data_IF_303845906310
#
_entry.id   IF_303845906310
#
_cell.length_a   1.000
_cell.length_b   1.000
_cell.length_c   1.000
_cell.angle_alpha   90.00
_cell.angle_beta   90.00
_cell.angle_gamma   90.00
#
_symmetry.space_group_name_H-M   'P 1'
#
loop_
_entity.id
_entity.type
_entity.pdbx_description
1 polymer ?
#
# COMPACT_ATOMS: atom_id res chain seq x y z
N UNK A 1 -41.86 20.87 -50.52
CA UNK A 1 -40.75 20.38 -51.97
C UNK A 1 -40.51 21.12 -53.23
N UNK A 2 -39.24 21.66 -52.85
CA UNK A 2 -38.46 22.41 -53.92
C UNK A 2 -37.27 21.72 -54.11
N UNK A 3 -36.99 20.90 -54.89
CA UNK A 3 -35.60 20.62 -54.92
C UNK A 3 -34.51 21.46 -55.82
N UNK A 4 -34.31 22.34 -55.47
CA UNK A 4 -32.70 22.95 -55.67
C UNK A 4 -31.76 21.67 -55.73
N UNK A 5 -31.69 21.75 -57.07
CA UNK A 5 -30.42 20.52 -57.58
C UNK A 5 -29.04 21.82 -56.39
N UNK A 6 -28.88 21.62 -55.45
CA UNK A 6 -27.42 21.21 -54.26
C UNK A 6 -26.40 20.30 -55.10
N UNK A 7 -25.90 20.72 -55.91
CA UNK A 7 -24.33 20.27 -55.93
C UNK A 7 -24.06 19.24 -55.16
N UNK A 8 -23.93 17.71 -54.97
CA UNK A 8 -23.46 16.94 -53.90
C UNK A 8 -22.22 17.33 -53.22
N UNK A 9 -22.61 17.50 -52.24
CA UNK A 9 -21.08 17.83 -51.30
C UNK A 9 -20.12 16.92 -51.13
N UNK A 10 -19.15 17.08 -51.55
CA UNK A 10 -17.96 16.24 -51.64
C UNK A 10 -17.75 15.64 -50.51
N UNK A 11 -17.63 16.29 -49.42
CA UNK A 11 -16.96 15.59 -48.29
C UNK A 11 -18.44 15.95 -47.12
N UNK A 12 -19.15 14.95 -46.46
CA UNK A 12 -20.11 14.90 -45.49
C UNK A 12 -19.41 14.57 -44.26
N UNK A 13 -19.84 15.20 -43.02
CA UNK A 13 -19.44 15.00 -41.86
C UNK A 13 -20.81 14.87 -40.53
N UNK A 14 -20.72 13.48 -40.11
CA UNK A 14 -21.50 13.32 -39.40
C UNK A 14 -20.57 13.30 -37.50
N UNK A 15 -21.11 14.05 -36.79
CA UNK A 15 -20.21 14.09 -35.56
C UNK A 15 -21.73 13.55 -34.12
N UNK A 16 -20.66 12.58 -33.65
CA UNK A 16 -22.01 11.92 -32.09
C UNK A 16 -21.56 12.59 -31.29
N UNK A 17 -21.87 13.47 -30.56
CA UNK A 17 -21.49 14.11 -28.80
C UNK A 17 -21.77 13.05 -28.00
N UNK A 18 -20.91 13.44 -26.68
CA UNK A 18 -21.02 13.42 -25.43
C UNK A 18 -21.00 14.17 -24.55
N UNK A 19 -21.53 14.18 -23.28
CA UNK A 19 -21.53 15.32 -22.49
C UNK A 19 -20.33 15.35 -22.08
N UNK A 20 -19.73 14.17 -21.12
CA UNK A 20 -18.13 14.29 -21.01
C UNK A 20 -17.67 12.33 -20.71
N UNK A 21 -16.23 12.27 -20.61
CA UNK A 21 -15.67 11.36 -20.79
C UNK A 21 -16.56 9.84 -20.18
N UNK A 22 -17.07 10.22 -19.10
CA UNK A 22 -18.30 8.45 -18.51
C UNK A 22 -19.65 8.71 -18.61
N UNK A 23 -19.69 9.82 -19.77
CA UNK A 23 -21.40 9.68 -20.06
C UNK A 23 -21.42 8.68 -21.19
N UNK A 24 -22.67 8.33 -21.70
CA UNK A 24 -22.85 7.83 -22.89
C UNK A 24 -23.31 8.66 -23.92
N UNK A 25 -23.21 8.07 -24.95
CA UNK A 25 -23.07 8.75 -26.44
C UNK A 25 -24.37 9.49 -26.30
N UNK A 26 -24.96 10.66 -27.14
CA UNK A 26 -26.03 11.12 -27.52
C UNK A 26 -26.89 10.85 -28.90
N UNK A 27 -26.72 9.05 -28.55
CA UNK A 27 -27.45 8.63 -29.73
C UNK A 27 -27.91 7.69 -29.67
N UNK A 28 -29.31 7.25 -30.26
CA UNK A 28 -30.28 5.82 -29.64
C UNK A 28 -29.56 4.94 -30.63
N UNK A 29 -29.80 3.69 -29.90
CA UNK A 29 -28.93 2.51 -30.68
C UNK A 29 -30.35 2.41 -32.10
N UNK A 30 -31.22 2.64 -32.17
CA UNK A 30 -32.25 2.51 -33.64
C UNK A 30 -31.38 3.42 -34.60
N UNK A 31 -31.08 5.00 -34.03
CA UNK A 31 -30.67 6.04 -35.12
C UNK A 31 -28.99 5.41 -35.51
N UNK A 32 -28.14 4.44 -34.11
CA UNK A 32 -26.86 4.52 -35.14
C UNK A 32 -27.27 3.36 -35.62
N UNK A 33 -27.72 2.44 -35.96
CA UNK A 33 -28.58 1.03 -36.95
C UNK A 33 -28.59 1.31 -38.25
N UNK A 34 -29.77 2.38 -38.02
CA UNK A 34 -30.04 2.86 -39.11
C UNK A 34 -28.90 3.76 -40.43
N UNK A 35 -28.02 4.46 -39.14
CA UNK A 35 -26.96 5.27 -39.99
C UNK A 35 -25.82 3.73 -40.62
N UNK A 36 -26.29 3.25 -40.31
CA UNK A 36 -24.93 2.41 -40.29
C UNK A 36 -25.44 1.48 -41.78
N UNK A 37 -26.97 1.43 -41.43
CA UNK A 37 -27.79 0.72 -42.92
C UNK A 37 -27.92 1.36 -44.16
N UNK A 38 -27.94 3.07 -44.35
CA UNK A 38 -28.05 3.76 -44.76
C UNK A 38 -26.40 3.82 -45.68
N UNK A 39 -25.55 4.07 -45.58
CA UNK A 39 -24.29 4.02 -45.73
C UNK A 39 -23.78 3.02 -46.49
N UNK A 40 -24.06 1.54 -45.69
CA UNK A 40 -23.84 0.70 -45.55
C UNK A 40 -22.46 0.56 -45.28
N UNK A 41 -21.95 0.73 -43.83
CA UNK A 41 -20.90 0.50 -43.44
C UNK A 41 -20.47 -0.10 -42.73
N UNK A 42 -18.96 -1.02 -42.81
CA UNK A 42 -18.46 -2.46 -42.25
C UNK A 42 -19.16 -2.24 -40.47
N UNK A 43 -19.44 -3.80 -40.41
CA UNK A 43 -19.86 -3.86 -38.94
C UNK A 43 -19.28 -4.26 -38.07
N UNK A 44 -17.53 -3.65 -38.56
CA UNK A 44 -16.35 -3.63 -37.39
C UNK A 44 -16.55 -2.23 -36.75
N UNK A 45 -17.33 -1.32 -37.22
CA UNK A 45 -17.62 -0.33 -36.27
C UNK A 45 -17.78 -0.19 -35.10
N UNK A 46 -18.58 -1.49 -35.07
CA UNK A 46 -19.13 -1.14 -33.45
C UNK A 46 -17.65 -1.09 -32.67
N UNK A 47 -16.47 -1.72 -32.94
CA UNK A 47 -15.72 -2.69 -31.76
C UNK A 47 -15.23 -0.79 -31.48
N UNK A 48 -15.58 0.10 -32.40
CA UNK A 48 -14.80 1.77 -32.07
C UNK A 48 -16.15 2.39 -30.62
N UNK A 49 -17.14 2.42 -31.29
CA UNK A 49 -18.71 2.86 -29.99
C UNK A 49 -18.41 1.95 -28.83
N UNK A 50 -18.45 0.57 -28.94
CA UNK A 50 -18.44 0.02 -27.57
C UNK A 50 -17.57 0.54 -26.25
N UNK A 51 -16.53 1.02 -26.45
CA UNK A 51 -15.45 2.01 -25.32
C UNK A 51 -16.49 2.57 -24.89
N UNK A 52 -17.60 3.78 -25.52
CA UNK A 52 -18.19 4.87 -25.18
C UNK A 52 -19.11 4.40 -24.24
N UNK A 53 -18.63 3.39 -23.19
CA UNK A 53 -19.98 3.01 -22.28
C UNK A 53 -19.48 4.39 -21.03
N UNK A 54 -21.25 3.94 -20.05
CA UNK A 54 -21.14 4.36 -19.13
C UNK A 54 -19.57 3.89 -18.13
N UNK A 55 -19.17 5.04 -17.83
CA UNK A 55 -18.14 4.14 -16.41
C UNK A 55 -18.38 4.80 -15.15
N UNK A 56 -18.27 3.73 -14.03
CA UNK A 56 -18.75 4.13 -13.03
C UNK A 56 -17.42 3.77 -12.14
N UNK A 57 -16.40 3.93 -12.44
CA UNK A 57 -14.78 3.83 -12.01
C UNK A 57 -13.27 4.42 -13.22
N UNK A 58 -12.12 4.05 -12.30
CA UNK A 58 -11.52 3.72 -13.82
C UNK A 58 -11.28 2.71 -13.94
N UNK A 59 -12.09 1.90 -15.16
CA UNK A 59 -12.05 0.71 -15.65
C UNK A 59 -11.68 0.97 -17.00
N UNK A 60 -10.42 0.66 -17.09
CA UNK A 60 -9.67 -0.49 -17.30
C UNK A 60 -9.05 -0.66 -19.10
N UNK A 61 -10.12 -0.07 -19.73
CA UNK A 61 -10.00 -0.28 -21.31
C UNK A 61 -8.65 1.05 -21.92
N UNK A 62 -7.33 0.68 -21.88
CA UNK A 62 -6.61 1.88 -21.98
C UNK A 62 -6.29 1.47 -23.64
N UNK A 63 -6.18 0.16 -23.99
CA UNK A 63 -6.26 -0.44 -24.98
C UNK A 63 -7.45 -0.11 -26.55
N UNK A 64 -7.06 0.96 -27.74
CA UNK A 64 -8.14 1.40 -28.29
C UNK A 64 -8.01 0.25 -29.78
N UNK A 65 -9.00 0.01 -29.98
CA UNK A 65 -8.98 -1.08 -30.77
C UNK A 65 -8.26 -1.04 -32.49
N UNK A 66 -7.62 -1.91 -32.71
CA UNK A 66 -7.14 -2.29 -33.81
C UNK A 66 -7.55 -0.85 -35.53
N UNK A 67 -6.82 -0.58 -35.62
CA UNK A 67 -6.98 0.07 -37.22
C UNK A 67 -7.27 -0.96 -38.06
N UNK A 68 -8.77 -0.77 -38.42
CA UNK A 68 -9.49 -1.51 -39.40
C UNK A 68 -9.36 -0.39 -40.93
N UNK A 69 -9.15 -1.33 -41.93
CA UNK A 69 -9.65 -0.86 -43.40
C UNK A 69 -10.53 -1.97 -44.30
N UNK A 70 -11.23 -1.74 -45.29
CA UNK A 70 -12.09 -2.45 -45.81
C UNK A 70 -12.20 -1.48 -47.39
N UNK A 71 -11.92 -2.64 -48.07
CA UNK A 71 -11.99 -2.49 -49.68
C UNK A 71 -13.63 -2.62 -49.76
N UNK A 72 -14.34 -2.04 -50.43
CA UNK A 72 -15.56 -1.95 -50.47
C UNK A 72 -15.38 -2.56 -52.32
N UNK A 73 -15.20 -1.98 -53.26
CA UNK A 73 -14.95 -2.54 -54.38
C UNK A 73 -13.72 -3.28 -54.39
N UNK A 74 -13.39 -4.52 -54.89
CA UNK A 74 -12.05 -5.16 -55.60
C UNK A 74 -11.60 -4.24 -56.65
N UNK A 75 -10.32 -4.00 -55.99
CA UNK A 75 -8.97 -3.28 -56.97
C UNK A 75 -8.55 -3.95 -57.73
N UNK A 76 -9.25 -3.92 -59.33
CA UNK A 76 -8.42 -4.06 -60.38
C UNK A 76 -7.39 -3.78 -60.86
N UNK A 77 -6.06 -4.38 -60.91
CA UNK A 77 -5.18 -3.49 -61.79
C UNK A 77 -5.16 -2.58 -62.82
N UNK A 78 -5.88 -2.52 -63.50
CA UNK A 78 -6.34 -1.40 -64.53
C UNK A 78 -6.90 -0.32 -64.42
N UNK A 79 -7.29 -0.38 -63.34
CA UNK A 79 -7.93 1.43 -63.12
C UNK A 79 -6.99 2.21 -62.32
N UNK A 80 -7.07 3.78 -62.95
CA UNK A 80 -5.75 4.72 -62.84
C UNK A 80 -6.81 5.46 -61.22
N UNK A 81 -7.90 4.99 -60.93
CA UNK A 81 -8.33 5.65 -59.92
C UNK A 81 -8.77 4.66 -58.72
N UNK A 82 -7.80 4.60 -57.53
CA UNK A 82 -8.62 3.32 -56.69
C UNK A 82 -10.12 3.13 -56.26
N UNK A 83 -10.34 1.52 -56.16
CA UNK A 83 -11.62 1.39 -55.74
C UNK A 83 -12.05 2.25 -54.49
N UNK A 84 -13.67 1.75 -54.28
CA UNK A 84 -14.31 2.40 -52.57
C UNK A 84 -13.83 1.54 -51.66
N UNK A 85 -13.22 2.24 -50.33
CA UNK A 85 -12.59 1.90 -49.43
C UNK A 85 -13.52 2.65 -48.26
N UNK A 86 -12.90 2.05 -47.28
CA UNK A 86 -13.69 2.50 -46.01
C UNK A 86 -12.53 2.21 -44.46
N UNK A 87 -12.37 3.07 -43.80
CA UNK A 87 -11.32 2.73 -42.37
C UNK A 87 -12.05 3.51 -41.13
N UNK A 88 -11.77 2.58 -40.00
CA UNK A 88 -11.81 3.47 -39.13
C UNK A 88 -11.00 3.21 -37.91
N UNK A 89 -10.46 3.95 -37.00
CA UNK A 89 -9.74 3.62 -35.78
C UNK A 89 -10.17 4.65 -34.41
N UNK A 90 -9.70 4.77 -33.61
CA UNK A 90 -9.66 5.69 -32.51
C UNK A 90 -8.35 6.17 -31.88
N UNK A 91 -8.23 7.19 -31.40
CA UNK A 91 -7.58 7.88 -30.94
C UNK A 91 -7.61 8.12 -29.11
N UNK A 92 -6.51 8.37 -28.62
CA UNK A 92 -6.47 9.07 -27.42
C UNK A 92 -5.98 10.32 -27.73
N UNK A 93 -6.28 11.62 -26.49
CA UNK A 93 -5.97 12.79 -26.72
C UNK A 93 -5.98 13.41 -25.59
N UNK A 94 -5.14 14.36 -24.93
CA UNK A 94 -5.13 15.03 -23.54
C UNK A 94 -5.75 15.92 -23.42
N UNK A 95 -6.87 16.48 -22.94
CA UNK A 95 -7.14 17.91 -22.27
C UNK A 95 -7.10 18.45 -21.22
N UNK A 96 -6.43 19.50 -21.56
CA UNK A 96 -6.26 20.04 -19.71
C UNK A 96 -7.81 20.42 -19.13
N UNK A 97 -7.86 20.17 -17.87
CA UNK A 97 -8.98 20.56 -17.34
C UNK A 97 -9.04 21.99 -16.58
N UNK A 98 -9.63 22.69 -17.09
CA UNK A 98 -10.15 24.30 -16.78
C UNK A 98 -10.49 24.49 -15.27
N UNK A 99 -10.64 23.45 -14.08
CA UNK A 99 -10.78 23.65 -12.95
C UNK A 99 -9.81 24.07 -11.86
N UNK A 100 -9.11 25.09 -12.41
CA UNK A 100 -8.13 25.58 -11.30
C UNK A 100 -8.43 25.78 -10.49
N UNK A 101 -9.38 26.45 -9.77
CA UNK A 101 -9.99 26.29 -8.41
C UNK A 101 -10.16 25.55 -7.68
N UNK A 102 -9.86 24.33 -8.21
CA UNK A 102 -9.88 23.27 -7.06
C UNK A 102 -8.40 22.37 -6.89
N UNK A 103 -7.67 23.03 -7.98
CA UNK A 103 -6.07 22.97 -7.27
C UNK A 103 -5.90 23.33 -5.69
N UNK A 104 -6.89 24.55 -5.27
CA UNK A 104 -6.43 24.73 -4.01
C UNK A 104 -7.05 24.25 -3.18
N UNK A 105 -7.97 23.27 -3.08
CA UNK A 105 -8.74 22.74 -2.57
C UNK A 105 -8.50 20.98 -2.61
N UNK A 106 -7.48 20.42 -3.61
CA UNK A 106 -7.52 19.08 -2.99
C UNK A 106 -6.09 19.04 -3.63
N UNK A 107 -4.88 18.69 -2.97
CA UNK A 107 -3.55 18.81 -3.56
C UNK A 107 -3.42 17.68 -4.70
N UNK A 108 -4.20 16.01 -4.54
CA UNK A 108 -3.93 15.50 -5.42
C UNK A 108 -5.17 15.64 -6.70
N UNK A 109 -5.71 16.74 -6.95
CA UNK A 109 -6.26 16.78 -7.97
C UNK A 109 -5.17 16.44 -9.51
N UNK A 110 -5.94 15.79 -10.52
CA UNK A 110 -4.78 15.83 -12.25
C UNK A 110 -5.33 16.63 -12.97
N UNK A 111 -5.03 17.51 -13.21
CA UNK A 111 -5.36 18.58 -14.36
C UNK A 111 -5.54 17.99 -15.70
N UNK A 112 -5.01 16.73 -15.67
CA UNK A 112 -5.28 16.34 -17.49
C UNK A 112 -6.41 15.51 -17.33
N UNK A 113 -7.24 15.59 -18.18
CA UNK A 113 -7.86 14.08 -18.96
C UNK A 113 -7.44 13.91 -19.66
N UNK A 114 -7.53 11.68 -19.89
CA UNK A 114 -7.65 11.69 -21.06
C UNK A 114 -8.62 11.43 -21.68
N UNK A 115 -9.07 11.42 -23.05
CA UNK A 115 -9.87 11.47 -23.96
C UNK A 115 -9.96 10.69 -24.69
N UNK A 116 -11.15 10.10 -25.31
CA UNK A 116 -10.89 9.41 -26.53
C UNK A 116 -11.86 9.83 -27.72
N UNK A 117 -11.59 9.51 -29.19
CA UNK A 117 -12.77 9.76 -30.15
C UNK A 117 -12.50 8.97 -30.86
N UNK A 118 -12.94 8.16 -31.88
CA UNK A 118 -13.20 7.58 -33.05
C UNK A 118 -13.76 7.80 -34.23
N UNK A 119 -12.68 7.58 -35.72
CA UNK A 119 -13.06 8.14 -36.86
C UNK A 119 -13.29 6.84 -37.72
N UNK A 120 -14.12 7.23 -38.19
CA UNK A 120 -14.97 6.33 -39.08
C UNK A 120 -14.93 7.27 -40.48
N UNK A 121 -14.38 6.37 -41.53
CA UNK A 121 -14.40 7.19 -42.98
C UNK A 121 -14.56 6.29 -44.25
N UNK A 122 -15.63 6.62 -44.90
CA UNK A 122 -15.57 5.68 -46.07
C UNK A 122 -15.60 7.07 -47.26
N UNK A 123 -15.09 6.56 -48.43
CA UNK A 123 -15.00 6.71 -49.89
C UNK A 123 -15.60 5.80 -50.50
N UNK A 124 -16.59 6.79 -51.53
CA UNK A 124 -17.14 5.86 -52.46
C UNK A 124 -16.95 7.13 -53.84
N UNK A 125 -16.04 6.33 -54.61
CA UNK A 125 -15.82 6.11 -55.58
C UNK A 125 -16.49 6.29 -56.75
N UNK A 126 -17.86 5.87 -56.88
CA UNK A 126 -19.04 6.11 -57.70
C UNK A 126 -19.23 7.85 -57.87
N UNK A 127 -19.36 8.12 -56.78
CA UNK A 127 -19.33 9.68 -56.41
C UNK A 127 -18.70 10.88 -56.00
N UNK A 128 -17.34 10.28 -55.90
CA UNK A 128 -16.42 10.88 -55.32
C UNK A 128 -16.71 11.29 -53.99
N UNK A 129 -17.16 10.82 -52.99
CA UNK A 129 -17.88 11.14 -52.43
C UNK A 129 -17.15 10.71 -50.61
N UNK A 130 -16.52 11.86 -49.91
CA UNK A 130 -16.17 11.01 -48.90
C UNK A 130 -17.17 11.58 -47.50
N UNK A 131 -17.26 10.27 -46.62
CA UNK A 131 -18.23 10.74 -45.52
C UNK A 131 -16.74 10.57 -44.37
N UNK A 132 -17.57 10.84 -42.90
CA UNK A 132 -16.63 10.98 -42.13
C UNK A 132 -18.08 10.25 -40.73
N UNK A 133 -17.21 9.79 -40.22
CA UNK A 133 -18.14 9.67 -38.91
C UNK A 133 -17.21 9.97 -37.91
N UNK A 134 -17.61 11.15 -37.04
CA UNK A 134 -16.55 11.45 -35.93
C UNK A 134 -17.38 10.78 -34.37
N UNK A 135 -16.86 10.48 -33.48
CA UNK A 135 -17.58 9.68 -32.45
C UNK A 135 -16.83 10.33 -31.51
N UNK A 136 -17.21 11.20 -30.30
CA UNK A 136 -16.79 11.91 -29.59
C UNK A 136 -15.57 13.39 -30.35
N UNK A 137 -15.94 13.58 -31.19
CA UNK A 137 -14.80 14.70 -31.62
C UNK A 137 -14.04 15.27 -30.28
N UNK A 138 -12.92 16.13 -30.84
CA UNK A 138 -12.06 17.36 -29.98
C UNK A 138 -12.72 18.46 -30.90
N UNK A 139 -13.14 19.11 -29.77
CA UNK A 139 -13.63 21.16 -30.66
C UNK A 139 -12.32 21.36 -31.31
N UNK A 140 -11.25 21.13 -31.04
CA UNK A 140 -10.06 21.70 -31.73
C UNK A 140 -10.06 20.69 -33.05
N UNK A 141 -10.09 19.66 -32.78
CA UNK A 141 -9.81 18.73 -34.55
C UNK A 141 -11.21 18.64 -35.21
N UNK A 142 -12.38 19.19 -34.57
CA UNK A 142 -13.50 19.28 -35.41
C UNK A 142 -13.38 20.62 -36.38
N UNK A 143 -12.96 21.87 -35.82
CA UNK A 143 -12.90 22.90 -35.99
C UNK A 143 -11.64 22.67 -37.26
N UNK A 144 -10.71 22.16 -37.14
CA UNK A 144 -9.54 22.08 -37.84
C UNK A 144 -9.58 21.10 -39.07
N UNK A 145 -10.92 20.53 -39.14
CA UNK A 145 -11.62 19.58 -40.29
C UNK A 145 -12.08 20.48 -40.72
N UNK A 146 -13.22 20.99 -40.11
CA UNK A 146 -14.32 22.21 -40.70
C UNK A 146 -13.35 23.27 -41.71
N UNK A 147 -12.29 23.72 -41.12
CA UNK A 147 -11.06 24.85 -41.68
C UNK A 147 -10.87 24.43 -42.98
N UNK A 148 -10.19 23.25 -42.59
CA UNK A 148 -9.70 22.24 -44.04
C UNK A 148 -10.39 22.08 -45.06
N UNK A 149 -11.59 21.57 -44.92
CA UNK A 149 -12.60 21.76 -46.12
C UNK A 149 -13.64 22.98 -46.79
N UNK A 150 -13.61 23.88 -45.41
CA UNK A 150 -14.03 25.06 -46.10
C UNK A 150 -12.58 25.62 -46.99
N UNK A 151 -11.69 25.71 -46.89
CA UNK A 151 -10.66 26.21 -47.64
C UNK A 151 -10.45 25.71 -48.75
N UNK A 152 -10.43 24.33 -49.12
CA UNK A 152 -10.82 23.54 -49.92
C UNK A 152 -11.56 23.55 -50.97
N UNK A 153 -12.94 24.07 -50.46
CA UNK A 153 -13.94 24.56 -51.18
C UNK A 153 -13.79 25.97 -51.86
N UNK A 154 -12.62 26.96 -50.76
CA UNK A 154 -12.62 28.37 -51.30
C UNK A 154 -11.61 28.13 -52.73
N UNK A 155 -10.68 27.54 -52.30
CA UNK A 155 -9.32 27.08 -53.05
C UNK A 155 -9.41 26.38 -54.59
N UNK A 156 -10.77 25.93 -54.40
CA UNK A 156 -11.25 24.88 -55.74
C UNK A 156 -9.80 23.38 -55.55
N UNK A 157 -9.51 23.37 -54.84
CA UNK A 157 -8.33 21.93 -54.47
C UNK A 157 -9.30 20.61 -54.24
N UNK A 158 -9.09 19.72 -54.91
CA UNK A 158 -9.03 18.55 -54.87
C UNK A 158 -8.87 18.37 -52.69
N UNK A 159 -10.03 17.61 -52.24
CA UNK A 159 -9.87 16.94 -51.17
C UNK A 159 -9.04 15.66 -51.20
N UNK A 160 -7.86 15.51 -50.41
CA UNK A 160 -7.43 14.44 -50.34
C UNK A 160 -7.55 13.89 -48.75
N UNK A 161 -8.74 12.59 -48.11
CA UNK A 161 -8.55 12.51 -46.94
C UNK A 161 -7.55 12.21 -46.30
N UNK A 162 -6.61 11.43 -47.15
CA UNK A 162 -5.18 11.22 -45.98
C UNK A 162 -4.72 12.61 -45.32
N UNK A 163 -4.83 13.44 -46.10
CA UNK A 163 -4.37 14.94 -45.66
C UNK A 163 -5.36 15.42 -44.48
N UNK A 164 -6.63 15.18 -44.65
CA UNK A 164 -7.63 15.26 -43.37
C UNK A 164 -7.74 14.62 -42.20
N UNK A 165 -6.81 12.96 -42.47
CA UNK A 165 -6.91 12.41 -41.26
C UNK A 165 -5.38 12.76 -40.51
N UNK A 166 -4.54 13.13 -41.25
CA UNK A 166 -2.84 13.61 -40.87
C UNK A 166 -3.23 14.69 -40.20
N UNK A 167 -4.09 15.47 -40.39
CA UNK A 167 -4.20 17.35 -39.54
C UNK A 167 -5.28 17.33 -38.74
N UNK A 168 -6.36 15.84 -38.73
CA UNK A 168 -7.04 15.07 -37.12
C UNK A 168 -5.90 15.22 -36.40
N UNK A 169 -5.10 14.08 -36.71
CA UNK A 169 -4.35 13.17 -35.77
C UNK A 169 -3.03 14.53 -35.28
N UNK A 170 -2.62 15.55 -35.81
CA UNK A 170 -1.46 16.38 -35.19
C UNK A 170 -2.64 17.24 -34.49
N UNK A 171 -3.44 18.17 -34.94
CA UNK A 171 -4.26 18.68 -33.62
C UNK A 171 -4.21 17.88 -32.27
N UNK A 172 -4.91 16.45 -32.07
CA UNK A 172 -5.22 15.57 -30.82
C UNK A 172 -3.46 15.35 -29.99
N UNK A 173 -2.49 15.57 -31.09
CA UNK A 173 -1.30 15.26 -30.68
C UNK A 173 -0.64 15.99 -29.65
N UNK A 174 -1.05 17.12 -29.63
CA UNK A 174 -0.61 18.67 -29.23
C UNK A 174 0.00 18.52 -27.74
N UNK A 175 -1.17 17.95 -26.97
CA UNK A 175 -1.03 17.92 -25.47
C UNK A 175 -0.09 17.48 -24.78
N UNK A 176 0.26 16.29 -25.74
CA UNK A 176 1.16 14.82 -24.86
C UNK A 176 2.40 15.77 -24.32
N UNK A 177 2.97 16.74 -25.01
CA UNK A 177 4.19 17.30 -24.34
C UNK A 177 3.69 17.31 -23.36
N UNK A 178 2.58 18.62 -22.95
CA UNK A 178 2.63 19.32 -21.87
C UNK A 178 2.26 18.17 -20.47
N UNK A 179 1.69 16.70 -21.14
CA UNK A 179 0.89 15.85 -19.87
C UNK A 179 2.30 15.48 -19.73
N UNK A 180 3.48 14.87 -20.39
CA UNK A 180 4.46 14.15 -19.93
C UNK A 180 5.19 14.94 -18.99
N UNK A 181 5.43 16.30 -19.42
CA UNK A 181 6.11 17.02 -18.44
C UNK A 181 5.31 17.38 -16.97
N UNK A 182 4.15 17.40 -16.92
CA UNK A 182 3.25 17.38 -15.83
C UNK A 182 3.92 15.86 -15.08
N UNK A 183 3.91 14.67 -15.98
CA UNK A 183 4.44 13.80 -15.06
C UNK A 183 5.52 13.44 -14.08
N UNK A 184 6.63 14.46 -15.55
CA UNK A 184 7.91 13.96 -14.85
C UNK A 184 7.84 15.43 -13.42
N UNK A 185 7.58 16.95 -13.39
CA UNK A 185 7.07 17.16 -12.52
C UNK A 185 6.89 16.03 -10.91
N UNK A 186 5.36 16.10 -11.35
CA UNK A 186 5.41 15.20 -10.21
C UNK A 186 6.30 14.12 -9.86
N UNK A 187 6.66 13.60 -10.87
CA UNK A 187 7.64 12.55 -10.19
C UNK A 187 8.90 13.06 -9.59
N UNK A 188 9.64 14.25 -9.73
CA UNK A 188 10.89 14.80 -9.69
C UNK A 188 10.24 15.28 -8.22
N UNK A 189 9.02 15.98 -8.03
CA UNK A 189 8.77 16.67 -6.78
C UNK A 189 8.69 15.07 -5.22
N UNK A 190 8.19 14.11 -6.22
CA UNK A 190 8.45 13.02 -5.02
C UNK A 190 9.69 12.44 -4.72
N UNK A 191 10.41 12.42 -6.14
CA UNK A 191 11.65 11.84 -6.09
C UNK A 191 12.98 12.53 -5.42
N UNK A 192 12.92 14.21 -5.19
CA UNK A 192 13.52 15.14 -3.94
C UNK A 192 12.96 15.06 -3.17
N UNK A 193 11.87 14.66 -2.79
CA UNK A 193 11.59 13.99 -1.75
C UNK A 193 11.92 12.89 -0.80
N UNK A 194 12.60 11.52 -1.05
CA UNK A 194 12.81 10.82 -1.00
C UNK A 194 14.32 10.67 -1.27
N UNK A 195 14.87 11.65 -1.68
CA UNK A 195 16.66 11.36 -2.11
C UNK A 195 17.47 12.42 -1.29
N UNK A 196 16.37 13.43 -0.89
CA UNK A 196 16.90 14.49 -0.33
C UNK A 196 16.42 14.38 1.40
N UNK A 197 15.83 12.69 1.77
CA UNK A 197 15.40 11.61 2.93
C UNK A 197 17.26 11.83 3.39
N UNK A 198 17.94 12.80 4.09
CA UNK A 198 18.77 12.49 5.27
C UNK A 198 19.10 10.48 5.93
N UNK A 199 19.18 9.74 5.34
CA UNK A 199 19.31 8.50 6.45
C UNK A 199 20.73 8.46 7.07
N UNK A 200 20.27 9.49 8.18
CA UNK A 200 21.58 9.42 9.22
C UNK A 200 22.50 8.30 9.33
N UNK A 201 24.08 8.36 9.21
CA UNK A 201 25.02 7.39 9.88
C UNK A 201 24.65 7.16 11.22
N UNK A 202 25.16 5.76 11.73
CA UNK A 202 24.91 5.05 12.66
C UNK A 202 26.00 5.54 14.07
N UNK A 203 25.99 7.04 14.41
CA UNK A 203 27.01 7.55 15.00
C UNK A 203 27.15 8.79 16.13
N UNK A 204 25.84 9.28 15.77
CA UNK A 204 25.43 10.43 16.35
C UNK A 204 24.07 10.20 17.08
N UNK A 205 23.83 10.27 18.89
CA UNK A 205 22.87 10.12 18.86
C UNK A 205 22.14 11.36 19.41
N UNK A 206 21.35 11.85 18.91
CA UNK A 206 20.01 12.69 19.59
C UNK A 206 19.84 13.96 18.52
N UNK A 207 18.43 13.71 17.71
CA UNK A 207 17.36 14.11 17.58
C UNK A 207 16.18 13.56 16.81
N UNK A 208 15.06 13.88 17.77
CA UNK A 208 13.63 12.91 16.07
C UNK A 208 13.84 13.69 15.11
N UNK A 209 14.62 13.48 14.08
CA UNK A 209 13.62 14.01 12.80
C UNK A 209 12.68 14.79 12.49
N UNK A 210 12.07 16.10 12.69
CA UNK A 210 10.40 15.92 12.67
C UNK A 210 9.77 15.74 11.45
N UNK A 211 10.12 15.89 10.63
CA UNK A 211 9.81 16.13 9.21
C UNK A 211 9.55 14.80 8.18
N UNK A 212 10.37 13.91 8.13
CA UNK A 212 9.81 13.24 6.81
C UNK A 212 8.80 11.81 7.53
N UNK A 213 7.72 12.39 7.95
CA UNK A 213 6.97 10.65 7.66
C UNK A 213 6.40 10.58 6.31
N UNK A 214 7.36 9.32 5.97
CA UNK A 214 7.24 9.00 4.64
C UNK A 214 5.68 7.84 4.79
N UNK A 215 4.52 8.64 3.99
CA UNK A 215 3.02 7.65 4.37
C UNK A 215 3.06 6.70 3.00
N UNK A 216 2.58 5.62 3.26
CA UNK A 216 1.72 4.73 2.34
C UNK A 216 1.04 5.48 1.28
N UNK A 217 0.42 6.71 1.15
CA UNK A 217 0.20 7.30 0.49
C UNK A 217 1.25 8.32 -0.48
N UNK A 218 2.54 8.26 -0.02
CA UNK A 218 3.63 8.59 -1.34
C UNK A 218 3.69 7.55 -1.97
N UNK A 219 3.57 5.93 -1.36
CA UNK A 219 3.71 5.32 -2.54
C UNK A 219 2.68 4.90 -3.63
N UNK A 220 1.09 5.11 -3.58
CA UNK A 220 -0.05 5.43 -3.54
C UNK A 220 0.39 6.65 -4.89
N UNK A 221 0.88 7.33 -4.30
CA UNK A 221 1.17 8.69 -5.37
C UNK A 221 1.81 7.73 -6.63
N UNK A 222 2.93 7.36 -6.12
CA UNK A 222 4.02 6.99 -7.38
C UNK A 222 3.28 5.96 -7.89
N UNK A 223 2.50 5.11 -7.38
CA UNK A 223 1.40 3.63 -8.02
C UNK A 223 1.01 4.33 -9.12
N UNK A 224 0.10 5.43 -8.65
CA UNK A 224 -0.78 6.15 -10.05
C UNK A 224 0.19 7.12 -11.03
N UNK A 225 1.14 7.41 -10.64
CA UNK A 225 2.60 8.03 -11.50
C UNK A 225 2.68 6.66 -12.46
N UNK A 226 3.16 5.75 -12.49
CA UNK A 226 3.59 4.85 -12.85
C UNK A 226 2.26 3.76 -13.65
N UNK A 227 1.29 3.54 -13.05
CA UNK A 227 0.22 3.44 -13.97
C UNK A 227 -0.36 4.06 -15.03
N UNK A 228 -0.07 5.07 -15.27
CA UNK A 228 -0.72 6.51 -16.40
C UNK A 228 0.76 6.59 -16.98
N UNK A 229 1.83 6.28 -16.77
CA UNK A 229 3.20 5.97 -17.60
C UNK A 229 3.37 4.34 -18.53
N UNK A 230 2.57 3.56 -17.91
CA UNK A 230 2.35 2.61 -18.78
C UNK A 230 0.77 2.78 -19.48
N UNK A 231 -0.54 3.80 -19.51
CA UNK A 231 -1.31 3.52 -19.98
C UNK A 231 -0.32 4.52 -21.32
N UNK A 232 0.42 5.84 -21.39
CA UNK A 232 1.14 6.20 -22.43
C UNK A 232 1.47 5.23 -23.17
N UNK A 233 2.91 3.87 -22.87
CA UNK A 233 3.33 3.50 -23.67
C UNK A 233 1.95 2.05 -24.76
N UNK A 234 0.88 1.97 -24.18
CA UNK A 234 0.11 1.43 -24.73
C UNK A 234 -0.77 1.96 -26.19
N UNK A 235 -1.26 3.52 -25.57
CA UNK A 235 -1.62 4.36 -26.47
C UNK A 235 -0.92 4.83 -27.51
N UNK A 236 0.77 5.02 -27.25
CA UNK A 236 1.41 5.26 -28.29
C UNK A 236 1.54 4.20 -29.49
N UNK A 237 1.64 3.47 -28.82
CA UNK A 237 2.07 2.16 -29.23
C UNK A 237 0.77 1.95 -30.25
N UNK A 238 -0.60 2.07 -29.85
CA UNK A 238 -1.62 1.97 -30.86
C UNK A 238 -0.95 2.90 -31.78
N UNK A 239 -1.21 4.54 -31.60
CA UNK A 239 -1.21 5.31 -32.15
C UNK A 239 0.00 5.39 -33.48
N UNK A 240 1.49 4.63 -32.87
CA UNK A 240 1.62 4.12 -33.90
C UNK A 240 1.73 3.40 -34.98
N UNK A 241 0.94 2.48 -35.01
CA UNK A 241 0.02 1.57 -35.63
C UNK A 241 -0.71 2.00 -36.63
N UNK A 242 -1.39 2.74 -35.85
CA UNK A 242 -2.40 3.36 -36.38
C UNK A 242 -2.20 3.72 -37.82
N UNK A 243 -1.00 5.33 -37.53
CA UNK A 243 0.02 6.01 -38.49
C UNK A 243 0.58 5.40 -39.04
N UNK A 244 1.43 4.28 -39.06
CA UNK A 244 1.62 3.22 -40.10
C UNK A 244 0.93 2.69 -41.09
N UNK A 245 -0.14 2.45 -40.54
CA UNK A 245 -0.79 1.65 -41.68
C UNK A 245 -1.31 2.31 -42.53
N UNK A 246 -1.35 3.88 -42.06
CA UNK A 246 -2.49 5.00 -42.89
C UNK A 246 -1.17 5.51 -43.47
N UNK A 247 -0.04 5.52 -43.24
CA UNK A 247 1.03 5.89 -44.29
C UNK A 247 0.84 4.41 -45.75
N UNK A 248 0.59 3.46 -44.65
CA UNK A 248 0.80 2.05 -45.89
C UNK A 248 -0.47 2.50 -47.37
N UNK A 249 -1.58 2.88 -46.56
CA UNK A 249 -3.11 3.10 -46.98
C UNK A 249 -2.58 4.16 -48.26
N UNK A 250 -1.63 5.40 -47.71
CA UNK A 250 -2.05 6.51 -48.55
C UNK A 250 -0.83 6.32 -50.18
N UNK A 251 0.19 5.29 -49.52
CA UNK A 251 1.31 4.69 -50.54
C UNK A 251 0.10 4.17 -51.71
N UNK A 252 -0.51 3.08 -51.16
CA UNK A 252 -1.25 2.46 -51.88
C UNK A 252 -2.54 2.91 -52.61
N UNK A 253 -3.14 3.79 -52.59
CA UNK A 253 -4.09 5.02 -52.93
C UNK A 253 -3.85 6.13 -53.64
N UNK A 254 -2.16 6.11 -53.22
CA UNK A 254 -1.98 7.23 -54.12
C UNK A 254 -1.94 7.00 -55.28
N UNK A 255 -2.89 8.24 -56.17
CA UNK A 255 -3.58 8.08 -57.82
C UNK A 255 -2.28 8.30 -58.77
N UNK A 256 -0.88 8.48 -57.90
CA UNK A 256 0.15 9.09 -58.59
C UNK A 256 0.57 8.31 -59.48
N UNK A 257 0.21 7.22 -60.80
CA UNK A 257 0.77 7.28 -62.28
C UNK A 257 1.14 8.07 -62.84
N UNK A 258 2.06 9.28 -62.61
CA UNK A 258 2.69 9.36 -63.84
C UNK A 258 2.43 11.21 -63.68
N UNK A 259 1.57 11.51 -62.70
CA UNK A 259 1.77 13.11 -62.31
C UNK A 259 2.99 14.07 -61.91
N UNK A 260 3.20 14.83 -62.22
CA UNK A 260 4.69 15.64 -61.90
C UNK A 260 4.12 16.48 -60.89
N UNK A 261 3.17 16.64 -60.33
CA UNK A 261 2.69 17.74 -58.94
C UNK A 261 1.95 16.81 -58.15
N UNK A 262 2.45 15.77 -57.87
CA UNK A 262 1.59 14.81 -56.34
C UNK A 262 2.01 15.04 -55.25
N UNK A 263 0.89 15.36 -54.31
CA UNK A 263 1.17 15.63 -53.48
C UNK A 263 1.05 14.81 -52.11
N UNK A 264 1.02 13.24 -52.60
CA UNK A 264 1.14 12.26 -51.74
C UNK A 264 2.40 11.94 -51.06
N UNK A 265 3.54 12.86 -51.36
CA UNK A 265 5.27 12.68 -50.68
C UNK A 265 4.93 13.46 -49.72
N UNK A 266 4.49 14.87 -49.74
CA UNK A 266 3.83 15.85 -48.62
C UNK A 266 3.36 14.63 -47.54
N UNK A 267 2.13 14.13 -47.87
CA UNK A 267 1.55 13.60 -46.91
C UNK A 267 1.92 11.97 -46.01
N UNK A 268 2.93 11.79 -46.87
CA UNK A 268 3.92 10.29 -46.18
C UNK A 268 4.75 11.16 -45.47
N UNK A 269 5.32 12.26 -45.87
CA UNK A 269 6.54 12.79 -45.10
C UNK A 269 5.58 13.58 -43.83
N UNK A 270 4.68 13.83 -44.50
CA UNK A 270 4.03 14.74 -42.73
C UNK A 270 3.54 13.55 -41.74
N UNK A 271 2.67 11.89 -42.43
CA UNK A 271 2.51 11.18 -41.35
C UNK A 271 4.46 10.29 -40.71
N UNK A 272 5.08 10.68 -41.40
CA UNK A 272 6.51 10.02 -40.91
C UNK A 272 6.41 10.80 -39.86
N UNK A 273 6.98 12.59 -39.99
CA UNK A 273 7.30 12.93 -38.98
C UNK A 273 6.30 13.24 -37.32
N UNK A 274 5.32 13.02 -37.99
CA UNK A 274 4.16 12.31 -37.40
C UNK A 274 4.25 11.39 -36.29
N UNK A 275 5.09 10.10 -36.79
CA UNK A 275 5.50 8.79 -36.31
C UNK A 275 6.47 9.10 -35.79
N UNK A 276 7.52 9.61 -36.12
CA UNK A 276 8.80 10.19 -35.10
C UNK A 276 8.72 10.52 -34.16
N UNK A 277 7.44 11.49 -34.59
CA UNK A 277 7.14 12.68 -32.86
C UNK A 277 6.71 11.14 -32.02
N UNK A 278 6.04 10.67 -32.31
CA UNK A 278 5.00 9.61 -31.08
C UNK A 278 6.35 8.43 -30.71
N UNK A 279 7.05 8.29 -31.88
CA UNK A 279 8.53 7.04 -31.18
C UNK A 279 8.95 8.00 -29.92
N UNK A 280 9.61 9.47 -30.34
CA UNK A 280 10.42 10.03 -29.25
C UNK A 280 9.19 9.97 -28.11
N UNK A 281 8.32 10.12 -27.90
CA UNK A 281 7.49 10.16 -27.22
C UNK A 281 7.21 9.01 -26.16
N UNK A 282 7.30 7.38 -27.07
CA UNK A 282 7.44 6.77 -26.31
C UNK A 282 8.83 6.25 -25.82
N UNK A 283 9.44 6.95 -26.00
CA UNK A 283 11.02 7.19 -25.17
C UNK A 283 11.34 7.34 -24.33
N UNK A 284 10.66 8.63 -24.04
CA UNK A 284 10.22 9.49 -23.35
C UNK A 284 9.39 8.94 -22.22
N UNK A 285 8.56 8.19 -22.23
CA UNK A 285 7.33 7.35 -21.49
C UNK A 285 8.33 6.11 -20.77
N UNK A 286 8.85 5.79 -21.45
CA UNK A 286 10.20 3.90 -21.35
C UNK A 286 11.09 4.80 -20.23
N UNK A 287 11.92 5.98 -20.07
CA UNK A 287 12.82 6.23 -19.51
C UNK A 287 11.81 6.83 -18.12
N UNK A 288 10.96 7.68 -18.61
CA UNK A 288 9.90 7.92 -17.50
C UNK A 288 9.81 6.47 -16.31
N UNK A 289 9.22 5.37 -16.88
CA UNK A 289 8.65 4.43 -16.41
C UNK A 289 10.12 4.19 -15.22
N UNK A 290 11.08 3.89 -16.36
CA UNK A 290 12.29 3.27 -15.09
C UNK A 290 12.56 4.21 -14.30
N UNK A 291 12.67 5.61 -14.73
CA UNK A 291 12.59 6.98 -13.24
C UNK A 291 11.90 6.66 -12.25
N UNK A 292 10.34 5.94 -12.80
CA UNK A 292 9.27 6.00 -11.41
C UNK A 292 9.82 4.59 -10.86
N UNK A 293 10.45 3.70 -11.59
CA UNK A 293 10.49 1.96 -10.72
C UNK A 293 11.49 2.22 -10.09
N UNK A 294 12.75 3.21 -10.12
CA UNK A 294 13.74 3.44 -9.27
C UNK A 294 13.42 4.13 -7.83
N UNK A 295 12.31 5.45 -8.30
CA UNK A 295 12.05 5.72 -6.68
C UNK A 295 11.07 5.01 -6.13
N UNK A 296 10.55 4.08 -6.51
CA UNK A 296 9.50 2.98 -6.00
C UNK A 296 10.24 2.45 -5.06
N UNK A 297 11.43 1.74 -5.81
CA UNK A 297 12.32 0.82 -5.06
C UNK A 297 13.00 1.61 -3.92
N UNK A 298 13.48 2.57 -4.46
CA UNK A 298 14.16 3.36 -3.25
C UNK A 298 13.11 4.11 -1.67
N UNK A 299 11.90 3.99 -2.20
CA UNK A 299 10.87 4.73 -1.36
C UNK A 299 10.27 2.85 -0.42
N UNK A 300 10.64 2.16 -0.92
CA UNK A 300 9.92 0.44 -0.15
C UNK A 300 11.27 0.30 0.61
N UNK A 301 12.71 0.67 0.24
CA UNK A 301 13.47 0.00 0.97
C UNK A 301 13.56 0.93 2.18
N UNK A 302 13.68 2.64 2.03
CA UNK A 302 13.61 2.98 3.02
C UNK A 302 12.09 3.15 4.22
N UNK A 303 11.25 2.59 3.93
CA UNK A 303 10.06 2.15 4.74
C UNK A 303 10.00 0.60 4.94
N UNK A 304 10.71 0.22 4.43
CA UNK A 304 11.37 -0.96 5.26
C UNK A 304 12.57 -0.95 6.18
N UNK A 305 13.13 0.08 6.32
CA UNK A 305 14.50 0.72 6.78
C UNK A 305 13.64 1.16 8.23
N UNK A 306 12.86 1.84 7.89
CA UNK A 306 11.80 2.05 8.60
C UNK A 306 11.36 1.81 10.17
N UNK A 307 10.57 1.00 9.07
CA UNK A 307 9.54 -0.26 10.04
C UNK A 307 10.68 -1.06 10.51
N UNK A 308 11.91 -1.74 10.27
CA UNK A 308 12.52 -2.27 10.89
C UNK A 308 13.55 -1.66 12.12
N UNK A 309 13.61 -0.20 11.92
CA UNK A 309 14.04 0.32 13.04
C UNK A 309 13.03 0.46 14.12
N UNK A 310 11.78 1.21 13.94
CA UNK A 310 10.77 1.18 14.54
C UNK A 310 10.70 -0.29 15.75
N UNK A 311 10.65 -0.96 15.32
CA UNK A 311 10.68 -2.49 15.64
C UNK A 311 11.64 -2.68 16.78
N UNK A 312 13.23 -2.28 15.97
CA UNK A 312 14.17 -2.84 16.93
C UNK A 312 13.95 -1.91 18.21
N UNK A 313 13.60 -0.21 18.09
CA UNK A 313 13.50 0.06 19.16
C UNK A 313 12.36 0.00 20.16
N UNK A 314 11.47 -0.32 19.86
CA UNK A 314 9.96 -1.21 20.61
C UNK A 314 10.65 -2.42 21.39
N UNK A 315 11.17 -3.25 20.34
CA UNK A 315 12.26 -4.28 21.43
C UNK A 315 12.71 -3.92 22.22
N UNK A 316 13.98 -3.08 22.13
CA UNK A 316 14.60 -2.55 23.22
C UNK A 316 13.90 -1.79 24.28
N UNK A 317 12.87 -1.09 24.09
CA UNK A 317 12.12 -0.98 25.26
C UNK A 317 11.50 -2.24 25.65
N UNK A 318 11.26 -3.06 25.25
CA UNK A 318 10.83 -4.09 25.56
C UNK A 318 11.36 -5.11 26.44
N UNK A 319 12.41 -5.12 26.08
CA UNK A 319 13.89 -5.83 27.09
C UNK A 319 14.51 -4.97 28.48
N UNK A 320 14.30 -3.53 28.12
CA UNK A 320 14.19 -2.72 29.32
C UNK A 320 13.29 -3.19 30.38
N UNK A 321 12.17 -2.89 29.63
CA UNK A 321 10.68 -3.21 30.59
C UNK A 321 10.82 -4.99 31.29
N UNK A 322 10.85 -5.79 30.16
CA UNK A 322 11.29 -7.19 30.85
C UNK A 322 12.59 -7.47 32.31
N UNK A 323 13.57 -6.69 31.72
CA UNK A 323 14.51 -6.09 33.04
C UNK A 323 14.05 -5.89 34.31
N UNK A 324 13.41 -5.00 34.41
CA UNK A 324 12.72 -4.20 35.30
C UNK A 324 11.41 -4.93 36.00
N UNK A 325 11.05 -5.84 35.51
CA UNK A 325 9.67 -6.97 35.79
C UNK A 325 10.58 -8.32 35.93
N UNK A 326 11.87 -8.88 35.64
CA UNK A 326 13.08 -9.37 36.54
C UNK A 326 13.53 -9.35 37.34
N UNK A 327 13.75 -7.85 38.15
CA UNK A 327 14.25 -7.40 39.04
C UNK A 327 13.02 -7.35 39.82
N UNK A 328 12.15 -7.19 39.76
CA UNK A 328 11.04 -6.82 40.77
C UNK A 328 10.48 -8.35 40.93
N UNK A 329 10.31 -9.36 40.11
CA UNK A 329 9.96 -10.64 40.25
C UNK A 329 11.38 -11.48 41.17
N UNK A 330 12.49 -11.19 40.68
CA UNK A 330 13.14 -11.48 41.85
C UNK A 330 13.11 -11.28 43.04
N UNK A 331 12.81 -9.91 43.38
CA UNK A 331 12.68 -9.06 44.95
C UNK A 331 11.31 -9.86 45.35
N UNK A 332 10.13 -9.90 44.38
CA UNK A 332 9.34 -10.64 44.83
C UNK A 332 9.10 -12.30 45.78
N UNK A 333 10.83 -12.90 45.09
CA UNK A 333 10.82 -14.31 45.27
C UNK A 333 11.64 -13.86 46.54
N UNK A 334 11.86 -13.23 47.32
CA UNK A 334 12.55 -12.94 48.61
C UNK A 334 11.36 -12.63 49.81
N UNK A 335 10.56 -12.17 49.23
CA UNK A 335 9.32 -11.71 49.90
C UNK A 335 8.36 -12.88 50.61
N UNK A 336 8.18 -13.77 49.63
CA UNK A 336 8.18 -15.35 49.48
C UNK A 336 8.91 -16.11 50.57
N UNK A 337 9.98 -16.39 50.41
CA UNK A 337 10.91 -16.65 51.37
C UNK A 337 10.78 -16.18 53.07
N UNK A 338 10.06 -15.09 52.79
CA UNK A 338 10.06 -14.43 54.46
C UNK A 338 9.04 -14.69 54.83
N UNK A 339 7.87 -14.67 54.33
CA UNK A 339 6.49 -15.12 54.30
C UNK A 339 6.76 -16.77 54.85
N UNK A 340 7.34 -17.44 53.93
CA UNK A 340 7.39 -18.99 54.50
C UNK A 340 8.23 -18.70 55.45
N UNK A 341 9.11 -18.28 55.77
CA UNK A 341 9.85 -18.50 57.37
C UNK A 341 8.82 -18.04 58.29
N UNK A 342 7.97 -17.00 58.36
CA UNK A 342 7.46 -16.47 59.20
C UNK A 342 6.29 -17.57 59.37
N UNK A 343 5.73 -18.49 58.58
CA UNK A 343 4.58 -19.64 58.69
C UNK A 343 5.45 -20.81 59.51
N UNK A 344 6.47 -21.31 59.40
CA UNK A 344 6.85 -22.51 60.35
C UNK A 344 7.77 -21.67 61.28
N UNK A 345 7.89 -20.65 62.00
CA UNK A 345 8.07 -20.18 63.51
C UNK A 345 6.98 -20.01 64.17
N UNK A 346 5.58 -19.69 63.57
CA UNK A 346 4.71 -20.09 63.64
C UNK A 346 3.82 -20.97 63.96
N UNK A 347 3.87 -22.03 62.96
CA UNK A 347 3.87 -23.34 63.56
C UNK A 347 4.35 -24.46 64.61
N UNK A 348 5.51 -24.13 64.94
CA UNK A 348 6.31 -24.34 65.91
C UNK A 348 5.94 -24.37 67.37
N UNK A 349 5.57 -22.85 67.34
CA UNK A 349 5.05 -21.76 68.58
C UNK A 349 3.75 -22.35 69.08
N UNK A 350 2.65 -22.55 67.88
CA UNK A 350 1.64 -22.67 68.34
C UNK A 350 0.96 -23.94 69.21
N UNK A 351 1.64 -25.12 68.94
CA UNK A 351 1.43 -26.62 70.07
C UNK A 351 2.34 -26.06 71.01
N UNK A 352 3.21 -25.14 71.11
CA UNK A 352 4.03 -25.39 72.29
C UNK A 352 2.85 -24.53 73.15
N UNK A 353 2.44 -23.52 72.87
CA UNK A 353 1.97 -22.46 73.50
C UNK A 353 0.28 -22.61 74.21
N UNK A 354 0.09 -23.75 73.63
CA UNK A 354 -1.38 -24.43 73.37
C UNK A 354 -1.14 -25.79 74.78
N UNK A 355 0.22 -26.33 74.36
CA UNK A 355 0.64 -27.19 75.77
C UNK A 355 1.00 -26.30 77.30
N UNK A 356 1.15 -25.27 77.12
CA UNK A 356 1.64 -24.42 77.95
C UNK A 356 0.91 -23.76 78.27
N UNK A 357 -0.15 -22.97 78.04
CA UNK A 357 -1.55 -23.15 78.34
C UNK A 357 -2.60 -23.82 79.36
N UNK A 358 -2.33 -25.45 78.98
CA UNK A 358 -3.06 -26.42 79.41
C UNK A 358 -2.61 -26.67 80.74
N UNK A 359 -0.91 -26.74 80.60
CA UNK A 359 -0.33 -27.30 81.85
C UNK A 359 0.06 -26.13 82.82
N UNK A 360 -0.40 -24.59 82.43
CA UNK A 360 0.18 -23.56 83.33
C UNK A 360 -1.46 -23.49 84.30
N UNK A 361 -2.47 -24.15 83.76
CA UNK A 361 -3.86 -23.98 84.88
C UNK A 361 -3.54 -24.97 85.82
N UNK A 362 -2.87 -26.40 86.07
CA UNK A 362 -2.84 -27.42 86.49
C UNK A 362 -1.47 -27.62 87.97
N UNK A 363 -0.86 -26.71 87.51
CA UNK A 363 0.38 -26.91 87.81
C UNK A 363 0.90 -26.09 89.68
N UNK A 364 -0.41 -25.82 90.01
CA UNK A 364 -0.46 -25.16 91.58
C UNK A 364 -1.65 -25.70 92.04
N UNK A 365 -1.54 -26.27 93.34
CA UNK A 365 -1.92 -26.61 94.27
C UNK A 365 -1.65 -26.22 95.99
N UNK A 366 -2.77 -25.20 95.85
CA UNK A 366 -2.17 -24.48 96.97
C UNK A 366 -2.94 -25.58 98.16
N UNK A 367 -2.04 -26.09 99.07
CA UNK A 367 -2.79 -26.77 100.12
C UNK A 367 -2.73 -25.92 101.68
N UNK A 368 -3.61 -26.31 102.72
CA UNK A 368 -4.04 -25.36 103.17
C UNK A 368 -2.85 -24.70 105.03
N UNK A 369 -2.02 -25.35 104.33
CA UNK A 369 -0.43 -24.93 105.40
C UNK A 369 0.18 -24.14 104.91
N UNK A 370 0.39 -23.42 103.47
CA UNK A 370 1.24 -22.61 103.03
C UNK A 370 2.29 -22.69 102.68
N UNK A 371 2.82 -23.68 102.13
CA UNK A 371 4.09 -25.04 101.58
C UNK A 371 3.40 -24.81 100.06
N UNK A 372 4.31 -23.52 98.96
CA UNK A 372 4.13 -24.15 96.96
C UNK A 372 4.80 -25.38 97.11
N UNK A 373 4.53 -25.85 97.05
CA UNK A 373 5.09 -27.55 96.45
C UNK A 373 4.52 -27.82 94.74
N UNK A 374 5.56 -27.72 94.01
CA UNK A 374 6.04 -28.02 93.06
C UNK A 374 5.40 -29.30 92.40
N UNK A 375 4.44 -29.40 91.37
CA UNK A 375 4.20 -31.30 91.64
C UNK A 375 5.51 -31.71 91.06
N UNK A 376 5.60 -32.86 91.44
CA UNK A 376 6.49 -33.93 90.92
C UNK A 376 6.53 -34.30 89.27
N UNK A 377 5.19 -33.91 88.74
CA UNK A 377 4.85 -34.70 87.58
C UNK A 377 5.32 -33.50 86.13
N UNK A 378 6.52 -32.63 86.23
CA UNK A 378 6.69 -31.56 85.15
C UNK A 378 7.50 -32.27 84.20
N UNK A 379 7.38 -33.98 84.08
CA UNK A 379 8.20 -34.46 82.81
C UNK A 379 6.89 -34.27 82.28
N UNK A 380 5.62 -34.79 82.76
CA UNK A 380 4.74 -35.15 81.76
C UNK A 380 4.27 -34.27 80.87
N UNK A 381 4.58 -32.55 80.79
CA UNK A 381 5.42 -31.21 80.06
C UNK A 381 5.51 -31.98 78.67
N UNK A 382 6.89 -32.52 79.19
CA UNK A 382 7.35 -32.98 77.82
C UNK A 382 7.06 -34.05 77.12
N UNK A 383 6.76 -34.97 77.61
CA UNK A 383 5.91 -36.23 77.59
C UNK A 383 5.15 -35.63 76.28
N UNK A 384 3.99 -35.08 76.76
CA UNK A 384 3.16 -34.59 75.63
C UNK A 384 3.71 -33.50 74.56
N UNK A 385 4.61 -32.06 75.23
CA UNK A 385 4.71 -31.31 74.01
C UNK A 385 5.53 -32.13 72.62
N UNK A 386 6.59 -33.40 72.95
CA UNK A 386 7.35 -33.90 72.15
C UNK A 386 6.80 -34.09 71.13
N UNK A 387 5.34 -35.42 71.08
CA UNK A 387 5.39 -35.77 70.59
C UNK A 387 3.68 -35.16 69.24
N UNK A 388 3.30 -33.84 70.09
CA UNK A 388 2.42 -32.63 69.39
C UNK A 388 3.64 -32.44 68.35
N UNK A 389 4.81 -31.44 68.80
CA UNK A 389 5.62 -31.04 67.89
C UNK A 389 6.14 -31.70 66.57
N UNK A 390 6.21 -32.91 67.15
CA UNK A 390 6.30 -34.13 66.07
C UNK A 390 5.31 -33.76 64.78
N UNK A 391 4.21 -34.31 65.63
CA UNK A 391 2.98 -34.52 64.27
C UNK A 391 2.74 -33.21 63.76
N UNK A 392 2.86 -31.39 64.06
CA UNK A 392 2.85 -30.42 63.92
C UNK A 392 4.10 -30.55 62.63
N UNK A 393 5.30 -30.93 62.44
CA UNK A 393 6.09 -31.41 62.14
C UNK A 393 5.80 -32.47 61.01
N UNK A 394 5.23 -33.27 61.10
CA UNK A 394 4.77 -34.09 60.64
C UNK A 394 3.82 -34.12 59.69
N UNK A 395 3.02 -33.39 60.15
CA UNK A 395 1.77 -33.07 59.47
C UNK A 395 1.73 -31.63 58.17
N UNK A 396 3.22 -30.96 58.59
CA UNK A 396 3.73 -29.88 57.80
C UNK A 396 4.27 -30.80 56.31
N UNK A 397 5.26 -31.12 56.71
CA UNK A 397 5.77 -32.25 55.92
C UNK A 397 5.38 -32.54 54.98
N UNK A 398 3.86 -33.61 55.30
CA UNK A 398 3.14 -34.28 54.41
C UNK A 398 2.39 -33.18 53.62
N UNK A 399 2.03 -32.09 54.14
CA UNK A 399 1.60 -31.22 53.01
C UNK A 399 2.23 -30.63 52.28
N UNK A 400 3.57 -30.07 52.47
CA UNK A 400 4.20 -29.62 51.59
C UNK A 400 4.72 -30.52 50.57
N UNK A 401 4.83 -31.86 50.59
CA UNK A 401 4.96 -33.46 49.83
C UNK A 401 4.09 -33.48 49.10
N UNK A 402 2.83 -33.12 49.59
CA UNK A 402 1.24 -33.49 48.57
C UNK A 402 1.33 -32.08 47.67
N UNK A 403 1.36 -30.54 48.04
CA UNK A 403 1.65 -29.49 47.32
C UNK A 403 2.57 -29.35 46.51
N UNK A 404 4.19 -30.08 46.17
CA UNK A 404 4.94 -30.09 45.73
C UNK A 404 4.71 -31.50 44.40
N UNK A 405 3.78 -32.21 44.70
CA UNK A 405 2.80 -33.57 44.03
C UNK A 405 1.94 -32.95 42.87
N UNK A 406 1.20 -31.75 43.30
CA UNK A 406 0.17 -31.15 42.87
C UNK A 406 0.70 -30.16 41.51
N UNK A 407 1.89 -29.27 41.90
CA UNK A 407 2.71 -28.42 40.81
C UNK A 407 3.37 -29.21 39.80
N UNK A 408 3.83 -30.34 39.79
CA UNK A 408 4.34 -31.73 38.98
C UNK A 408 3.17 -31.82 38.00
N UNK A 409 2.05 -31.98 38.35
CA UNK A 409 0.66 -32.54 37.93
C UNK A 409 0.32 -31.50 36.80
N UNK A 410 0.61 -30.03 37.06
CA UNK A 410 0.19 -28.79 36.06
C UNK A 410 1.53 -28.49 34.82
N UNK A 411 2.13 -29.34 34.89
CA UNK A 411 3.47 -28.67 34.05
C UNK A 411 3.27 -29.87 32.85
N UNK A 412 2.22 -30.21 32.23
CA UNK A 412 2.16 -31.64 31.53
C UNK A 412 1.86 -31.02 30.32
N UNK A 413 2.51 -30.23 29.39
CA UNK A 413 2.26 -29.92 27.95
C UNK A 413 3.62 -28.90 27.19
N UNK A 414 4.04 -29.40 25.83
CA UNK A 414 5.29 -30.02 25.43
C UNK A 414 5.93 -28.60 24.63
N UNK A 415 6.73 -28.53 25.21
CA UNK A 415 8.29 -27.62 24.41
C UNK A 415 8.38 -26.44 25.01
N UNK A 416 9.89 -26.35 25.25
CA UNK A 416 11.41 -25.33 25.08
C UNK A 416 11.01 -24.38 26.45
N UNK A 417 11.98 -24.65 27.03
CA UNK A 417 13.06 -23.86 26.98
C UNK A 417 13.89 -24.15 28.31
N UNK A 418 15.52 -23.78 27.96
CA UNK A 418 16.67 -24.33 28.86
C UNK A 418 16.44 -23.94 30.23
N UNK A 419 17.27 -24.95 31.13
CA UNK A 419 18.07 -24.19 32.19
C UNK A 419 17.61 -23.56 33.92
N UNK A 420 17.69 -24.28 34.78
CA UNK A 420 18.95 -24.28 35.53
C UNK A 420 18.85 -25.56 36.30
N UNK A 421 19.98 -26.51 36.74
CA UNK A 421 20.03 -27.55 37.47
C UNK A 421 19.70 -26.79 39.10
N UNK A 422 18.75 -27.38 39.28
CA UNK A 422 18.49 -27.44 40.77
C UNK A 422 18.88 -28.67 41.53
N UNK A 423 20.15 -29.25 41.42
CA UNK A 423 20.72 -30.16 42.24
C UNK A 423 22.73 -29.02 43.13
N UNK A 424 21.68 -28.14 43.93
CA UNK A 424 22.78 -27.76 44.85
C UNK A 424 21.83 -26.57 45.43
N UNK A 425 21.00 -27.07 46.54
CA UNK A 425 20.50 -26.05 48.27
C UNK A 425 19.77 -26.70 48.99
N UNK A 426 20.49 -28.25 49.05
CA UNK A 426 20.56 -28.48 50.66
C UNK A 426 21.92 -28.54 50.72
N UNK A 427 22.35 -27.58 51.31
CA UNK A 427 23.94 -27.58 52.19
C UNK A 427 23.14 -27.23 53.65
N UNK A 428 23.39 -28.32 54.57
CA UNK A 428 23.57 -27.97 55.74
C UNK A 428 23.44 -26.72 56.39
N UNK A 429 21.77 -26.34 56.94
CA UNK A 429 21.71 -25.46 57.83
C UNK A 429 21.80 -25.56 59.36
N UNK A 430 23.25 -25.23 59.56
CA UNK A 430 24.00 -25.39 61.16
C UNK A 430 22.62 -24.60 61.80
N UNK A 431 22.13 -24.79 62.13
CA UNK A 431 21.13 -24.16 63.69
C UNK A 431 21.97 -23.85 64.84
N UNK A 432 23.15 -24.17 65.03
CA UNK A 432 23.97 -24.70 66.12
C UNK A 432 24.71 -23.70 66.36
N UNK A 433 24.75 -22.46 65.32
CA UNK A 433 25.64 -21.20 66.05
C UNK A 433 25.00 -20.01 65.63
N UNK A 434 23.03 -20.15 65.92
CA UNK A 434 22.85 -18.58 66.05
C UNK A 434 22.30 -18.35 67.17
N UNK A 435 21.59 -19.45 68.27
CA UNK A 435 21.38 -19.39 68.99
C UNK A 435 22.51 -19.08 70.51
N UNK A 436 23.36 -19.42 69.65
CA UNK A 436 24.76 -18.70 70.94
C UNK A 436 25.18 -17.66 71.18
N UNK A 437 25.08 -17.10 69.75
CA UNK A 437 25.37 -15.58 70.06
C UNK A 437 23.93 -14.73 70.42
N UNK A 438 23.04 -15.22 70.34
CA UNK A 438 21.81 -14.50 71.51
C UNK A 438 21.92 -14.66 72.64
N UNK A 439 22.39 -15.95 73.47
CA UNK A 439 23.06 -15.71 75.11
C UNK A 439 24.14 -15.06 75.38
N UNK A 440 24.68 -14.96 74.50
CA UNK A 440 26.24 -14.33 75.16
C UNK A 440 25.81 -12.74 74.97
N UNK A 441 25.16 -11.95 74.57
CA UNK A 441 25.00 -10.40 74.72
C UNK A 441 24.36 -10.17 76.31
N UNK A 442 23.62 -10.96 77.01
CA UNK A 442 23.02 -10.42 78.05
C UNK A 442 24.01 -10.81 79.39
N UNK A 443 25.20 -11.41 78.86
CA UNK A 443 26.23 -11.08 80.47
C UNK A 443 27.34 -10.60 80.40
N UNK A 444 26.98 -9.44 79.26
CA UNK A 444 28.10 -8.55 79.43
C UNK A 444 28.00 -7.11 80.07
N UNK A 445 26.53 -7.00 80.86
CA UNK A 445 25.85 -6.24 81.31
C UNK A 445 26.32 -5.93 82.51
N UNK A 446 27.26 -6.43 83.12
CA UNK A 446 27.02 -6.18 85.01
C UNK A 446 28.64 -5.97 85.44
N UNK A 447 29.48 -5.75 83.99
CA UNK A 447 30.84 -5.02 84.36
C UNK A 447 31.54 -3.99 84.49
N UNK A 448 29.75 -2.74 84.16
CA UNK A 448 30.25 -1.40 83.51
C UNK A 448 29.90 -0.82 84.99
N UNK A 449 29.67 -1.18 85.60
CA UNK A 449 29.15 -0.39 86.82
C UNK A 449 30.47 -0.26 87.80
N UNK A 450 31.48 -0.93 87.77
CA UNK A 450 32.66 -0.49 88.94
C UNK A 450 33.70 -0.01 88.70
N UNK A 451 34.11 0.74 87.37
CA UNK A 451 34.80 1.61 86.99
C UNK A 451 34.75 3.07 86.93
N UNK A 452 33.88 3.73 87.50
CA UNK A 452 33.53 5.10 87.41
C UNK A 452 33.29 5.92 88.81
N UNK A 453 33.90 5.35 89.42
CA UNK A 453 34.30 6.40 91.18
C UNK A 453 35.51 6.07 91.50
N UNK A 454 36.64 6.54 90.93
CA UNK A 454 37.72 6.55 91.25
C UNK A 454 38.20 7.77 89.80
N UNK A 455 38.09 8.68 89.61
CA UNK A 455 38.58 10.01 89.15
C UNK A 455 38.40 11.25 90.19
#
# INVERSE_FOLDING_TARGET
MTLLYAQPDACQIFSIYQKNSYSRLYITYDLFEWLLSAFSMFPAIWDFVLPFRFQTGESADVGSPPFKFGNIESVFPETPKGGSWELAYSFRYVVRNQREKQLESYPDYDPWSIRQTAVYQQYQRSNDKMIFVLIAPSDPARQSLEAAIGQAKDSGKELNAFELHGGLISTLQDNWRLYIRGLEQVLKDQSDRVTLAQVQSAEEPLSPLPDLVLNFLDRQRIKRVEDKILDLEVIFGSLLDTLSKLQRQSRRFCLCQGHKNCTCSLIIEELEEQMKEVQLNTKRAGILHKRVQGVAQILSDLLEYENAKSLSGLMQETRNEHGKVRILTEKSTHDAAAVKILTIITLIYLPITVVSGFFSTQLVHVDDNGTISIAKDAWWIAVVTVPLTAATLLAWQLWLYSSNKRDSKQKGGPIFEKAFSHNSLWSRVKMRERLRWFWGQFSGARNRQRRRTEV
#
